data_IF_922448064022
#
_entry.id   IF_922448064022
#
_cell.length_a   1.000
_cell.length_b   1.000
_cell.length_c   1.000
_cell.angle_alpha   90.00
_cell.angle_beta   90.00
_cell.angle_gamma   90.00
#
_symmetry.space_group_name_H-M   'P 1'
#
loop_
_entity.id
_entity.type
_entity.pdbx_description
1 polymer ?
#
# COMPACT_ATOMS: atom_id res chain seq x y z
N UNK A 1 -2.52 14.50 -19.78
CA UNK A 1 -3.18 13.46 -18.86
C UNK A 1 -3.12 12.04 -19.02
N UNK A 2 -2.40 11.08 -19.28
CA UNK A 2 -2.51 9.83 -19.25
C UNK A 2 -2.93 9.12 -18.62
N UNK A 3 -4.54 8.44 -18.75
CA UNK A 3 -5.46 7.74 -18.49
C UNK A 3 -5.26 6.33 -18.93
N UNK A 4 -4.56 5.47 -17.92
CA UNK A 4 -4.75 3.96 -18.56
C UNK A 4 -5.24 2.97 -17.44
N UNK A 5 -6.44 2.41 -17.80
CA UNK A 5 -7.64 1.66 -17.65
C UNK A 5 -7.72 -0.09 -18.11
N UNK A 6 -7.48 -0.94 -17.13
CA UNK A 6 -7.34 -1.97 -17.73
C UNK A 6 -8.62 -3.13 -16.45
N UNK A 7 -8.54 -4.09 -16.34
CA UNK A 7 -9.61 -4.92 -15.48
C UNK A 7 -8.66 -4.56 -13.85
N UNK A 8 -8.19 -4.54 -13.87
CA UNK A 8 -6.91 -4.65 -12.57
C UNK A 8 -6.39 -3.43 -12.66
N UNK A 9 -5.98 -2.65 -13.42
CA UNK A 9 -5.00 -1.20 -13.09
C UNK A 9 -5.52 -0.02 -14.19
N UNK A 10 -5.72 0.75 -13.12
CA UNK A 10 -6.49 2.18 -13.22
C UNK A 10 -5.57 3.22 -13.10
N UNK A 11 -4.68 4.27 -13.71
CA UNK A 11 -4.21 4.94 -13.73
C UNK A 11 -4.71 6.26 -14.25
N UNK A 12 -5.02 7.06 -13.13
CA UNK A 12 -5.60 8.65 -13.58
C UNK A 12 -4.89 9.48 -13.46
N UNK A 13 -3.53 9.92 -12.75
CA UNK A 13 -2.86 10.92 -13.33
C UNK A 13 -1.81 10.60 -13.12
N UNK A 14 -0.69 11.75 -13.42
CA UNK A 14 0.71 11.39 -13.56
C UNK A 14 1.56 10.58 -12.21
N UNK A 15 2.54 9.81 -12.71
CA UNK A 15 3.26 8.88 -11.53
C UNK A 15 4.54 9.97 -11.71
N UNK A 16 5.03 9.61 -10.12
CA UNK A 16 4.69 9.64 -8.69
C UNK A 16 2.95 10.80 -8.87
N UNK A 17 1.90 10.46 -8.16
CA UNK A 17 0.68 11.08 -8.02
C UNK A 17 1.30 12.29 -8.00
N UNK A 18 0.62 13.94 -7.38
CA UNK A 18 0.61 14.63 -6.56
C UNK A 18 0.50 15.06 -5.59
N UNK A 19 1.74 15.46 -5.03
CA UNK A 19 1.35 15.48 -3.44
C UNK A 19 2.46 14.37 -2.88
N UNK A 20 3.11 13.46 -3.45
CA UNK A 20 3.87 12.24 -3.45
C UNK A 20 5.22 12.59 -2.71
N UNK A 21 6.15 13.41 -3.57
CA UNK A 21 7.49 14.23 -2.82
C UNK A 21 7.50 14.77 -1.93
N UNK A 22 6.14 15.34 -1.26
CA UNK A 22 6.09 16.07 -0.04
C UNK A 22 5.59 14.81 1.29
N UNK A 23 5.53 13.95 0.78
CA UNK A 23 5.58 12.57 1.83
C UNK A 23 6.44 12.01 1.99
N UNK A 24 7.40 12.03 0.72
CA UNK A 24 8.48 11.30 0.80
C UNK A 24 9.57 11.82 1.46
N UNK A 25 9.96 13.46 1.25
CA UNK A 25 10.62 14.27 1.89
C UNK A 25 9.97 14.33 3.47
N UNK A 26 9.27 14.23 3.86
CA UNK A 26 9.13 14.14 5.47
C UNK A 26 9.42 12.80 5.92
N UNK A 27 9.08 11.82 4.81
CA UNK A 27 9.86 10.62 5.44
C UNK A 27 10.98 10.33 6.10
N UNK A 28 11.89 11.38 4.24
CA UNK A 28 13.74 10.86 4.30
C UNK A 28 13.80 11.63 6.00
N UNK A 29 13.19 12.47 6.81
CA UNK A 29 13.88 13.12 8.48
C UNK A 29 13.57 12.17 9.41
N UNK A 30 12.69 10.56 8.97
CA UNK A 30 12.40 10.13 10.27
C UNK A 30 12.87 8.48 9.93
N UNK A 31 12.78 8.11 8.94
CA UNK A 31 12.79 7.16 8.34
C UNK A 31 14.12 6.68 8.06
N UNK A 32 14.55 5.09 8.27
CA UNK A 32 16.04 4.65 8.27
C UNK A 32 16.51 4.85 6.82
N UNK A 33 17.60 5.00 6.42
CA UNK A 33 18.37 5.01 5.23
C UNK A 33 18.17 3.80 4.45
N UNK A 34 18.10 2.41 5.12
CA UNK A 34 17.82 1.23 4.44
C UNK A 34 16.29 1.13 3.55
N UNK A 35 15.26 1.73 4.41
CA UNK A 35 13.68 2.27 3.70
C UNK A 35 13.78 3.28 2.40
N UNK A 36 14.63 4.43 2.74
CA UNK A 36 14.69 5.17 1.69
C UNK A 36 15.07 4.40 -0.12
N UNK A 37 14.83 5.37 -1.11
CA UNK A 37 15.19 4.63 -2.16
C UNK A 37 14.29 4.23 -2.87
N UNK A 38 12.80 3.76 -2.63
CA UNK A 38 11.71 3.08 -2.64
C UNK A 38 10.96 3.40 -4.16
N UNK A 39 10.60 2.76 -4.87
CA UNK A 39 9.61 3.47 -5.55
C UNK A 39 8.91 4.61 -5.02
N UNK A 40 8.44 5.61 -6.03
CA UNK A 40 8.25 7.18 -5.17
C UNK A 40 6.15 6.67 -5.56
N UNK A 41 6.29 5.64 -4.66
CA UNK A 41 4.01 5.39 -4.53
C UNK A 41 4.09 5.32 -3.38
N UNK A 42 3.04 6.39 -2.46
CA UNK A 42 2.72 6.72 -1.63
C UNK A 42 1.01 5.25 -1.04
N UNK A 43 1.11 4.80 -0.96
CA UNK A 43 -0.11 3.85 -0.68
C UNK A 43 -1.20 4.08 0.65
N UNK A 44 -2.26 4.16 0.27
CA UNK A 44 -3.47 4.68 0.78
C UNK A 44 -4.06 3.62 1.14
N UNK A 45 -4.34 2.61 0.73
CA UNK A 45 -5.05 1.65 0.76
C UNK A 45 -4.53 0.03 -0.30
N UNK A 46 -5.03 -1.43 0.12
CA UNK A 46 -4.86 -2.24 -0.66
C UNK A 46 -5.52 -3.42 -0.02
N UNK A 47 -6.10 -3.69 -1.72
CA UNK A 47 -7.02 -5.44 -1.16
C UNK A 47 -6.89 -6.30 -2.27
N UNK A 48 -6.61 -7.78 -1.87
CA UNK A 48 -6.64 -8.51 -2.34
C UNK A 48 -5.30 -8.49 -3.39
N UNK A 49 -5.17 -8.02 -4.83
CA UNK A 49 -3.75 -8.23 -5.20
C UNK A 49 -3.72 -6.48 -6.10
N UNK A 50 -4.50 -5.64 -5.48
CA UNK A 50 -4.91 -4.21 -5.84
C UNK A 50 -4.41 -3.34 -5.02
N UNK A 51 -3.58 -2.35 -4.80
CA UNK A 51 -2.79 -1.49 -4.33
C UNK A 51 -3.40 -0.24 -4.64
N UNK A 52 -3.28 0.73 -3.89
CA UNK A 52 -4.00 2.03 -4.70
C UNK A 52 -3.17 3.24 -3.92
N UNK A 53 -2.66 4.31 -4.35
CA UNK A 53 -1.93 5.33 -4.23
C UNK A 53 -2.72 6.20 -3.57
N UNK A 54 -1.85 7.58 -3.21
CA UNK A 54 -2.50 8.84 -2.54
C UNK A 54 -3.93 9.30 -3.73
N UNK A 55 -3.76 9.69 -5.15
CA UNK A 55 -4.80 9.64 -5.64
C UNK A 55 -5.59 8.84 -6.45
N UNK A 56 -5.34 7.52 -6.18
CA UNK A 56 -6.50 6.54 -5.86
C UNK A 56 -6.14 6.20 -7.44
N UNK A 57 -4.96 6.02 -7.39
CA UNK A 57 -4.54 5.33 -9.04
C UNK A 57 -4.24 3.93 -8.18
N UNK A 58 -4.81 2.73 -9.00
CA UNK A 58 -4.66 1.62 -8.85
C UNK A 58 -3.71 0.44 -9.79
N UNK A 59 -3.41 0.13 -8.98
CA UNK A 59 -2.19 -0.67 -9.18
C UNK A 59 -1.99 -2.79 -9.32
N UNK A 60 -1.41 -3.15 -9.53
CA UNK A 60 -1.35 -4.19 -9.69
C UNK A 60 -0.08 -5.09 -8.79
N UNK A 61 -0.14 -5.57 -7.43
CA UNK A 61 0.57 -6.16 -6.67
C UNK A 61 1.77 -7.52 -7.18
N UNK A 62 2.46 -7.47 -7.83
CA UNK A 62 2.96 -8.86 -8.36
C UNK A 62 4.17 -9.70 -7.89
N UNK A 63 4.31 -8.71 -6.51
CA UNK A 63 5.40 -8.93 -5.51
C UNK A 63 5.21 -9.54 -4.04
N UNK A 64 3.55 -9.61 -4.13
CA UNK A 64 3.77 -10.03 -2.47
C UNK A 64 3.82 -8.75 -1.53
N UNK A 65 3.91 -7.66 -1.81
CA UNK A 65 4.80 -7.02 -0.83
C UNK A 65 6.13 -7.09 -0.30
N UNK A 66 6.81 -8.03 -1.37
CA UNK A 66 7.83 -8.48 -1.13
C UNK A 66 8.13 -9.82 -0.31
N UNK A 67 6.65 -10.68 -0.83
CA UNK A 67 6.52 -12.00 -0.28
C UNK A 67 5.94 -11.83 1.17
N UNK A 68 5.16 -10.81 1.36
CA UNK A 68 4.62 -11.12 2.48
C UNK A 68 2.76 -10.70 2.83
N UNK A 69 2.65 -10.59 1.45
CA UNK A 69 1.05 -10.92 1.21
C UNK A 69 0.53 -11.84 0.94
N UNK A 70 1.21 -13.29 1.11
CA UNK A 70 0.47 -14.41 0.76
C UNK A 70 -0.79 -14.84 0.73
N UNK A 71 -1.73 -14.50 1.37
CA UNK A 71 -3.44 -14.52 0.95
C UNK A 71 -3.88 -13.14 0.51
N UNK A 72 -3.00 -12.17 0.02
CA UNK A 72 -3.84 -11.50 -0.74
C UNK A 72 -3.30 -9.95 0.54
N UNK A 73 -3.93 -8.72 0.39
CA UNK A 73 -4.08 -7.45 0.94
C UNK A 73 -5.20 -7.75 1.79
N UNK A 74 -5.29 -6.97 2.80
CA UNK A 74 -6.85 -6.95 3.64
C UNK A 74 -7.90 -8.11 3.75
N UNK A 75 -7.15 -8.77 3.59
CA UNK A 75 -8.44 -10.41 3.65
C UNK A 75 -9.48 -10.76 4.93
N UNK A 76 -10.54 -10.71 4.70
CA UNK A 76 -11.57 -10.42 5.53
C UNK A 76 -11.31 -11.19 6.83
N UNK A 77 -11.09 -12.59 6.69
CA UNK A 77 -11.11 -13.63 7.54
C UNK A 77 -9.87 -13.14 8.84
N UNK A 78 -8.66 -12.83 8.21
CA UNK A 78 -7.86 -12.10 8.55
C UNK A 78 -7.89 -11.28 9.75
N UNK A 79 -8.45 -10.49 8.99
CA UNK A 79 -8.88 -8.58 9.68
C UNK A 79 -9.59 -9.34 10.63
N UNK A 80 -10.50 -9.94 10.53
CA UNK A 80 -11.79 -9.96 11.20
C UNK A 80 -11.41 -10.32 12.84
N UNK A 81 -10.44 -11.99 12.56
CA UNK A 81 -9.55 -12.94 13.86
C UNK A 81 -8.29 -11.49 14.59
N UNK A 82 -7.81 -10.52 13.57
CA UNK A 82 -6.60 -9.62 14.26
C UNK A 82 -7.81 -8.89 15.29
N UNK A 83 -8.88 -8.37 14.98
CA UNK A 83 -9.61 -7.24 15.67
C UNK A 83 -10.17 -7.99 16.82
N UNK A 84 -10.58 -9.15 16.79
CA UNK A 84 -11.00 -10.08 17.53
C UNK A 84 -9.99 -10.27 18.76
N UNK A 85 -9.12 -10.65 18.49
CA UNK A 85 -7.38 -10.69 19.40
C UNK A 85 -6.91 -9.78 19.95
N UNK A 86 -7.05 -8.25 19.47
CA UNK A 86 -6.18 -7.00 19.48
C UNK A 86 -7.79 -6.47 20.94
N UNK A 87 -9.27 -7.33 20.71
CA UNK A 87 -10.31 -6.83 21.51
C UNK A 87 -10.06 -7.25 22.98
N UNK A 88 -9.30 -8.62 22.56
CA UNK A 88 -9.27 -9.41 23.97
C UNK A 88 -7.25 -9.11 24.32
N UNK A 89 -7.10 -8.10 24.47
CA UNK A 89 -5.82 -6.94 24.70
C UNK A 89 -4.37 -8.13 24.84
N UNK A 90 -4.50 -9.19 23.73
CA UNK A 90 -3.67 -10.30 23.40
C UNK A 90 -2.31 -9.96 22.36
N UNK A 91 -1.75 -9.24 22.69
CA UNK A 91 -0.76 -9.01 21.66
C UNK A 91 0.32 -9.92 21.00
N UNK A 92 0.49 -10.85 22.11
CA UNK A 92 1.73 -12.02 21.99
C UNK A 92 1.65 -12.61 22.71
N UNK A 93 2.08 -13.84 22.54
CA UNK A 93 2.13 -14.88 23.85
C UNK A 93 3.70 -15.46 24.19
#
# INVERSE_FOLDING_TARGET
MIIIKTQNRFIKTKIPAPGTYKIIKSLEKSESRSMQGQLPIVWSKADGHSLFDIAENKFIDFTSTIFVTNIGHSNKILIKNLKRTLDKKILHK
#
